data_IF_773398653360
#
_entry.id   IF_773398653360
#
_cell.length_a   1.000
_cell.length_b   1.000
_cell.length_c   1.000
_cell.angle_alpha   90.00
_cell.angle_beta   90.00
_cell.angle_gamma   90.00
#
_symmetry.space_group_name_H-M   'P 1'
#
loop_
_entity.id
_entity.type
_entity.pdbx_description
1 polymer ?
#
# COMPACT_ATOMS: atom_id res chain seq x y z
N UNK A 1 9.28 16.95 15.48
CA UNK A 1 8.61 17.30 14.09
C UNK A 1 8.43 15.98 13.70
N UNK A 2 7.72 15.07 13.65
CA UNK A 2 7.94 13.80 13.21
C UNK A 2 7.37 13.84 11.71
N UNK A 3 8.23 13.67 10.57
CA UNK A 3 7.87 13.14 9.26
C UNK A 3 6.86 12.27 9.13
N UNK A 4 6.10 13.15 8.61
CA UNK A 4 4.67 12.61 7.97
C UNK A 4 4.95 11.17 6.60
N UNK A 5 4.83 10.15 7.09
CA UNK A 5 4.98 8.99 6.42
C UNK A 5 3.66 9.22 5.14
N UNK A 6 4.49 9.51 3.80
CA UNK A 6 3.45 9.75 2.82
C UNK A 6 2.04 8.32 2.54
N UNK A 7 1.21 8.59 3.07
CA UNK A 7 0.05 7.52 3.32
C UNK A 7 -0.64 7.33 4.19
N UNK A 8 -2.17 6.73 4.13
CA UNK A 8 -3.24 6.61 5.43
C UNK A 8 -2.64 5.64 6.72
N UNK A 9 -2.25 6.27 7.70
CA UNK A 9 -1.69 5.75 8.94
C UNK A 9 -2.30 4.48 9.33
N UNK A 10 -3.62 3.72 8.79
CA UNK A 10 -4.38 2.97 9.10
C UNK A 10 -4.02 1.86 8.25
N UNK A 11 -3.34 2.23 7.05
CA UNK A 11 -2.84 1.16 5.85
C UNK A 11 -1.40 1.54 5.87
N UNK A 12 -0.80 2.08 6.09
CA UNK A 12 0.85 2.50 5.77
C UNK A 12 1.09 2.46 4.71
N UNK A 13 2.46 1.88 4.11
CA UNK A 13 2.92 2.05 2.92
C UNK A 13 2.15 1.52 1.44
N UNK A 14 1.56 0.51 2.22
CA UNK A 14 0.58 -0.12 0.52
C UNK A 14 -0.82 1.54 0.52
N UNK A 15 -0.69 2.72 0.88
CA UNK A 15 -1.87 3.52 1.10
C UNK A 15 -0.78 3.97 -0.65
N UNK A 16 0.53 3.95 -0.65
CA UNK A 16 1.20 4.73 -1.76
C UNK A 16 1.99 3.80 -2.65
N UNK A 17 1.74 2.86 -2.52
CA UNK A 17 2.12 2.01 -3.03
C UNK A 17 2.02 1.53 -4.60
N UNK A 18 2.75 1.35 -6.14
CA UNK A 18 2.17 1.68 -7.18
C UNK A 18 1.27 -0.07 -7.25
N UNK A 19 1.51 -1.11 -6.45
CA UNK A 19 1.17 -2.18 -7.11
C UNK A 19 -0.46 -2.58 -5.79
N UNK A 20 -0.55 -1.58 -5.31
CA UNK A 20 -1.89 -1.50 -4.43
C UNK A 20 -2.97 -1.47 -5.51
N UNK A 21 -4.40 -2.70 -5.40
CA UNK A 21 -5.88 -2.46 -5.76
C UNK A 21 -6.64 -2.28 -4.45
N UNK A 22 -7.50 -1.01 -4.32
CA UNK A 22 -8.44 -1.10 -3.53
C UNK A 22 -9.69 -1.87 -4.40
N UNK A 23 -10.27 -2.83 -3.24
CA UNK A 23 -11.97 -3.63 -3.97
C UNK A 23 -12.49 -2.96 -2.90
N UNK A 24 -13.72 -2.59 -3.19
CA UNK A 24 -15.21 -2.49 -2.96
C UNK A 24 -15.92 -3.23 -2.77
N UNK A 25 -16.61 -4.05 -2.12
CA UNK A 25 -17.51 -5.10 -1.75
C UNK A 25 -18.77 -4.12 -1.74
N UNK A 26 -19.70 -5.07 -2.55
CA UNK A 26 -20.98 -4.53 -2.81
C UNK A 26 -21.83 -3.77 -1.25
N UNK A 27 -21.26 -4.25 -0.15
CA UNK A 27 -21.50 -3.83 1.38
C UNK A 27 -20.90 -2.69 1.69
N UNK A 28 -20.58 -1.77 0.91
CA UNK A 28 -19.31 -1.11 0.89
C UNK A 28 -18.18 -1.11 1.72
N UNK A 29 -17.54 -2.44 2.04
CA UNK A 29 -16.34 -2.62 3.35
C UNK A 29 -15.24 -2.09 1.62
N UNK A 30 -14.18 -2.12 2.33
CA UNK A 30 -13.11 -1.64 1.31
C UNK A 30 -12.03 -2.85 1.79
N UNK A 31 -11.04 -3.05 0.63
CA UNK A 31 -10.23 -4.11 1.07
C UNK A 31 -9.10 -3.66 -0.14
N UNK A 32 -7.77 -3.68 0.78
CA UNK A 32 -6.47 -3.56 -0.43
C UNK A 32 -5.97 -4.94 -0.74
N UNK A 33 -6.01 -5.13 -2.14
CA UNK A 33 -5.20 -6.02 -2.46
C UNK A 33 -3.50 -6.18 -3.07
N UNK A 34 -2.90 -6.52 -2.91
CA UNK A 34 -1.52 -6.60 -3.57
C UNK A 34 -1.91 -7.45 -4.87
N UNK A 35 -1.32 -6.56 -6.06
CA UNK A 35 -0.83 -7.04 -7.50
C UNK A 35 -0.11 -8.15 -7.67
N UNK A 36 1.15 -7.62 -7.04
CA UNK A 36 2.14 -8.32 -6.94
C UNK A 36 2.33 -9.90 -6.00
N UNK A 37 1.50 -10.23 -5.27
CA UNK A 37 0.51 -11.42 -4.82
C UNK A 37 -0.05 -12.20 -6.07
N UNK A 38 0.36 -11.75 -7.44
CA UNK A 38 -0.63 -12.54 -8.53
C UNK A 38 0.36 -13.46 -9.04
N UNK A 39 1.85 -12.73 -9.30
CA UNK A 39 3.18 -13.03 -9.74
C UNK A 39 4.01 -13.64 -8.62
N UNK A 40 4.48 -13.51 -7.73
CA UNK A 40 4.91 -13.55 -6.24
C UNK A 40 4.55 -13.81 -5.45
N UNK A 41 4.60 -14.96 -5.00
CA UNK A 41 3.76 -15.57 -3.65
C UNK A 41 4.33 -15.36 -2.49
N UNK A 42 5.57 -14.71 -2.62
CA UNK A 42 6.02 -14.47 -1.22
C UNK A 42 4.95 -12.87 -0.70
N UNK A 43 4.84 -12.11 -1.37
CA UNK A 43 3.92 -11.33 -0.98
C UNK A 43 2.08 -11.94 -0.77
N UNK A 44 1.41 -10.98 0.36
CA UNK A 44 0.52 -11.68 0.38
C UNK A 44 -0.70 -10.95 -0.25
N UNK A 45 -1.47 -11.80 -0.60
CA UNK A 45 -2.91 -10.90 -1.57
C UNK A 45 -3.43 -9.93 -0.72
N UNK A 46 -3.65 -10.60 0.52
CA UNK A 46 -4.70 -9.21 1.62
C UNK A 46 -3.36 -8.80 2.60
N UNK A 47 -2.60 -8.10 2.42
CA UNK A 47 -1.64 -8.23 3.53
C UNK A 47 -2.22 -7.31 4.56
N UNK A 48 -2.09 -7.56 6.10
CA UNK A 48 -2.30 -7.38 7.53
C UNK A 48 -2.30 -5.44 7.34
N UNK A 49 -3.19 -4.88 7.81
CA UNK A 49 -3.02 -3.25 8.43
C UNK A 49 -2.32 -3.09 9.34
N UNK A 50 -1.90 -2.22 9.54
CA UNK A 50 -0.92 -1.36 8.22
C UNK A 50 0.03 -1.96 8.11
N UNK A 51 0.89 -1.93 7.07
CA UNK A 51 1.88 -2.39 6.20
C UNK A 51 2.85 -1.48 6.73
N UNK A 52 3.77 -1.50 7.78
CA UNK A 52 5.00 -1.07 8.14
C UNK A 52 6.30 -0.85 7.31
N UNK A 53 6.56 -2.82 7.00
CA UNK A 53 7.62 -3.08 5.93
C UNK A 53 7.49 -3.57 4.35
N UNK A 54 7.42 -3.54 3.71
CA UNK A 54 6.99 -4.33 2.58
C UNK A 54 8.53 -4.33 1.39
N UNK A 55 9.23 -5.30 1.55
CA UNK A 55 10.54 -5.27 0.43
C UNK A 55 9.84 -4.93 -0.86
N UNK A 56 8.59 -5.16 -1.40
CA UNK A 56 8.56 -4.43 -2.74
C UNK A 56 7.53 -3.26 -2.92
N UNK A 57 7.75 -2.51 -1.82
CA UNK A 57 6.82 -1.32 -2.00
C UNK A 57 7.33 -0.29 -3.26
N UNK A 58 7.05 0.02 -4.17
CA UNK A 58 6.79 1.36 -4.90
C UNK A 58 6.31 1.86 -4.87
N UNK A 59 6.84 3.28 -4.20
CA UNK A 59 5.63 4.66 -4.59
C UNK A 59 5.24 4.77 -5.65
N UNK A 60 4.10 5.15 -5.99
CA UNK A 60 3.77 6.21 -7.03
C UNK A 60 4.73 7.61 -6.80
N UNK A 61 4.87 7.85 -7.41
CA UNK A 61 5.96 9.11 -7.49
C UNK A 61 4.95 10.28 -7.26
N UNK A 62 5.27 10.33 -5.67
CA UNK A 62 4.72 11.42 -5.17
C UNK A 62 5.92 12.41 -5.01
N UNK A 63 5.41 13.05 -6.03
CA UNK A 63 6.17 14.78 -6.18
C UNK A 63 7.13 15.20 -5.07
N UNK A 64 7.96 14.65 -4.31
CA UNK A 64 8.48 15.36 -3.11
C UNK A 64 9.90 15.13 -3.87
N UNK A 65 10.34 15.79 -4.60
CA UNK A 65 12.11 16.76 -4.43
C UNK A 65 10.97 18.05 -5.18
N UNK A 66 11.77 19.13 -4.18
CA UNK A 66 13.08 19.77 -4.85
C UNK A 66 13.77 20.12 -3.22
N UNK A 67 15.17 19.48 -4.21
CA UNK A 67 16.42 19.88 -3.08
C UNK A 67 17.52 19.70 -4.17
#
# INVERSE_FOLDING_TARGET
MSDATPGNPHVGLCATCHHKREIVSGKGSRFLYCVRAETDARYRKYPPLPVLRCPGYEPFASSSSPG
#
